data_IF_763349081547
#
_entry.id   IF_763349081547
#
_cell.length_a   1.000
_cell.length_b   1.000
_cell.length_c   1.000
_cell.angle_alpha   90.00
_cell.angle_beta   90.00
_cell.angle_gamma   90.00
#
_symmetry.space_group_name_H-M   'P 1'
#
loop_
_entity.id
_entity.type
_entity.pdbx_description
1 polymer ?
#
# COMPACT_ATOMS: atom_id res chain seq x y z
N UNK A 1 24.05 14.16 7.69
CA UNK A 1 23.12 13.35 6.53
C UNK A 1 21.53 13.10 6.72
N UNK A 2 20.71 13.53 6.03
CA UNK A 2 19.25 13.93 6.47
C UNK A 2 18.76 12.14 6.09
N UNK A 3 18.49 11.21 7.37
CA UNK A 3 17.84 9.56 7.22
C UNK A 3 16.59 10.48 7.23
N UNK A 4 15.99 11.27 5.86
CA UNK A 4 14.38 11.21 5.56
C UNK A 4 13.96 9.67 4.86
N UNK A 5 13.77 8.66 5.97
CA UNK A 5 13.19 7.60 5.34
C UNK A 5 11.81 7.76 4.06
N UNK A 6 12.59 7.52 3.65
CA UNK A 6 11.08 7.49 1.90
C UNK A 6 9.89 6.81 2.81
N UNK A 7 8.70 7.30 2.64
CA UNK A 7 7.65 6.72 3.01
C UNK A 7 7.31 5.81 2.17
N UNK A 8 7.82 4.58 2.73
CA UNK A 8 6.29 3.92 1.79
C UNK A 8 5.22 3.34 2.08
N UNK A 9 4.65 2.34 0.93
CA UNK A 9 2.87 2.17 1.53
C UNK A 9 3.08 0.50 1.61
N UNK A 10 2.42 0.01 2.27
CA UNK A 10 2.27 -1.58 2.06
C UNK A 10 0.37 -1.28 2.05
N UNK A 11 0.26 -1.82 1.06
CA UNK A 11 -1.20 -2.20 0.42
C UNK A 11 -0.95 -4.13 0.09
N UNK A 12 -1.80 -4.79 0.88
CA UNK A 12 -2.20 -6.43 0.55
C UNK A 12 -0.76 -7.31 0.25
N UNK A 13 -0.06 -6.82 1.62
CA UNK A 13 1.21 -7.48 1.13
C UNK A 13 2.33 -6.94 0.26
N UNK A 14 1.86 -6.04 -0.66
CA UNK A 14 2.52 -5.12 -1.48
C UNK A 14 3.18 -4.19 -1.33
N UNK A 15 4.57 -3.71 -1.36
CA UNK A 15 5.58 -2.26 -1.17
C UNK A 15 5.31 -1.50 -2.36
N UNK A 16 5.02 -0.05 -2.25
CA UNK A 16 5.03 1.05 -3.37
C UNK A 16 5.59 1.89 -2.55
N UNK A 17 6.58 3.09 -3.32
CA UNK A 17 7.15 3.91 -3.17
C UNK A 17 6.02 5.20 -3.50
N UNK A 18 6.92 6.17 -3.33
CA UNK A 18 5.97 7.37 -3.50
C UNK A 18 6.48 8.22 -4.88
N UNK A 19 5.58 7.99 -5.49
CA UNK A 19 5.55 8.38 -6.73
C UNK A 19 5.19 10.17 -7.42
N UNK A 20 6.27 10.85 -7.20
CA UNK A 20 5.99 12.10 -7.13
C UNK A 20 5.28 13.04 -6.11
N UNK A 21 4.97 14.32 -6.10
CA UNK A 21 4.61 15.12 -5.08
C UNK A 21 2.85 15.08 -4.90
N UNK A 22 2.18 14.59 -3.75
CA UNK A 22 0.68 15.12 -3.60
C UNK A 22 0.06 15.87 -4.22
N UNK A 23 -1.10 15.61 -5.22
CA UNK A 23 -2.02 16.55 -5.66
C UNK A 23 -2.89 17.75 -4.87
N UNK A 24 -3.43 18.67 -5.23
CA UNK A 24 -3.66 19.92 -4.81
C UNK A 24 -5.31 19.18 -3.92
N UNK A 25 -5.31 18.37 -4.56
CA UNK A 25 -6.85 17.39 -3.52
C UNK A 25 -6.17 16.26 -2.59
N UNK A 26 -5.34 16.21 -2.46
CA UNK A 26 -4.58 15.29 -0.90
C UNK A 26 -4.04 13.54 -1.92
N UNK A 27 -4.16 13.76 -3.30
CA UNK A 27 -3.78 12.69 -3.74
C UNK A 27 -2.46 12.29 -3.98
N UNK A 28 -1.98 11.30 -4.34
CA UNK A 28 -0.92 10.68 -3.96
C UNK A 28 -0.68 9.42 -4.44
N UNK A 29 0.15 9.31 -5.46
CA UNK A 29 0.69 8.26 -6.54
C UNK A 29 1.16 7.41 -6.08
N UNK A 30 0.97 5.98 -5.96
CA UNK A 30 2.34 5.60 -5.12
C UNK A 30 2.40 4.16 -6.48
N UNK A 31 4.05 3.63 -6.43
CA UNK A 31 4.23 2.50 -7.94
C UNK A 31 5.06 1.54 -6.95
N UNK A 32 4.52 0.12 -7.52
CA UNK A 32 5.19 -1.15 -6.78
C UNK A 32 6.69 -1.25 -6.83
N UNK A 33 7.48 -1.21 -6.04
CA UNK A 33 8.84 -1.14 -6.09
C UNK A 33 9.53 -2.35 -6.60
N UNK A 34 8.84 -3.02 -7.29
CA UNK A 34 9.46 -4.63 -7.35
C UNK A 34 9.57 -4.56 -8.75
N UNK A 35 11.08 -4.25 -9.74
CA UNK A 35 11.37 -4.27 -11.14
C UNK A 35 10.21 -5.08 -11.65
N UNK A 36 10.10 -4.71 -12.89
CA UNK A 36 9.02 -5.46 -13.57
C UNK A 36 7.73 -5.71 -12.95
N UNK A 37 6.93 -4.56 -12.07
CA UNK A 37 5.89 -4.71 -11.54
C UNK A 37 5.45 -2.97 -12.20
N UNK A 38 4.51 -2.98 -12.97
CA UNK A 38 3.47 -2.17 -13.51
C UNK A 38 2.47 -1.40 -12.43
N UNK A 39 2.29 -2.26 -11.40
CA UNK A 39 1.31 -2.21 -10.26
C UNK A 39 1.49 -0.17 -9.74
N UNK A 40 0.30 0.35 -10.02
CA UNK A 40 0.08 1.65 -9.29
C UNK A 40 -0.76 1.73 -8.51
N UNK A 41 -0.80 2.61 -7.13
CA UNK A 41 -2.59 3.16 -6.65
C UNK A 41 -2.08 4.20 -6.41
N UNK A 42 -3.25 4.49 -6.32
CA UNK A 42 -3.48 6.46 -5.26
C UNK A 42 -4.21 6.46 -4.32
N UNK A 43 -3.47 6.89 -3.80
CA UNK A 43 -4.23 7.68 -2.14
C UNK A 43 -4.61 8.80 -2.24
N UNK A 44 -5.93 8.94 -1.86
CA UNK A 44 -6.64 9.89 -1.25
C UNK A 44 -6.60 10.56 0.35
N UNK A 45 -6.00 11.70 0.27
CA UNK A 45 -5.80 11.82 2.16
C UNK A 45 -5.12 10.78 2.27
N UNK A 46 -6.35 9.44 3.43
CA UNK A 46 -5.80 8.37 4.07
C UNK A 46 -6.03 7.25 3.32
N UNK A 47 -7.10 7.21 2.95
CA UNK A 47 -7.71 6.63 1.78
C UNK A 47 -7.05 5.66 0.37
N UNK A 48 -6.74 4.65 0.39
CA UNK A 48 -7.03 3.77 -0.91
C UNK A 48 -7.83 4.14 -1.51
N UNK A 49 -7.50 5.23 -2.70
CA UNK A 49 -8.35 5.31 -3.99
C UNK A 49 -9.02 3.95 -4.91
N UNK A 50 -7.63 3.90 -5.23
CA UNK A 50 -7.56 2.69 -6.47
C UNK A 50 -6.42 1.77 -5.46
N UNK A 51 -6.56 0.76 -5.82
CA UNK A 51 -5.92 -0.59 -5.66
C UNK A 51 -5.93 -1.45 -7.23
N UNK A 52 -4.32 -1.44 -7.77
CA UNK A 52 -4.53 -2.37 -9.15
C UNK A 52 -4.93 -3.54 -8.69
N UNK A 53 -5.35 -4.22 -9.83
CA UNK A 53 -6.07 -5.54 -10.10
C UNK A 53 -4.33 -6.72 -10.13
N UNK A 54 -3.76 -6.05 -10.45
CA UNK A 54 -2.42 -6.89 -11.20
C UNK A 54 -1.52 -6.97 -11.35
N UNK A 55 -0.76 -7.58 -9.87
CA UNK A 55 0.76 -7.55 -9.82
C UNK A 55 1.26 -8.85 -10.78
N UNK A 56 2.67 -8.83 -11.45
CA UNK A 56 3.07 -9.89 -12.30
C UNK A 56 4.08 -10.26 -10.99
N UNK A 57 4.14 -10.70 -9.97
CA UNK A 57 4.96 -11.20 -9.19
C UNK A 57 4.08 -11.64 -8.02
N UNK A 58 4.66 -12.66 -6.91
CA UNK A 58 4.00 -12.82 -6.04
C UNK A 58 4.20 -11.99 -4.52
N UNK A 59 3.05 -11.46 -3.60
CA UNK A 59 3.77 -11.27 -2.35
C UNK A 59 4.26 -11.68 -1.48
N UNK A 60 5.13 -10.36 -0.90
CA UNK A 60 6.62 -11.16 -0.31
C UNK A 60 6.51 -10.44 1.51
N UNK A 61 5.26 -11.24 1.87
CA UNK A 61 5.04 -11.13 3.08
C UNK A 61 6.23 -10.62 4.49
N UNK A 62 7.31 -11.16 4.22
CA UNK A 62 8.63 -11.03 4.83
C UNK A 62 9.21 -9.85 4.60
N UNK A 63 9.65 -9.31 3.10
CA UNK A 63 9.52 -8.08 2.90
C UNK A 63 9.21 -7.11 3.47
N UNK A 64 7.92 -6.84 3.32
CA UNK A 64 6.90 -6.08 3.81
C UNK A 64 7.17 -5.58 5.75
N UNK A 65 7.20 -7.10 6.46
CA UNK A 65 7.30 -6.82 7.44
C UNK A 65 8.14 -6.02 7.93
N UNK A 66 9.66 -6.22 7.38
CA UNK A 66 11.15 -6.25 7.94
C UNK A 66 10.51 -4.64 8.04
N UNK A 67 9.68 -3.64 6.77
CA UNK A 67 9.55 -2.39 6.69
C UNK A 67 8.62 -1.47 7.25
N UNK A 68 7.30 -2.75 7.73
CA UNK A 68 7.01 -2.39 8.57
C UNK A 68 7.11 -2.54 10.12
N UNK A 69 8.46 -3.04 10.57
CA UNK A 69 8.94 -3.15 11.77
C UNK A 69 9.79 -1.91 11.57
N UNK A 70 10.49 -1.56 10.18
CA UNK A 70 11.73 -0.35 10.55
C UNK A 70 11.02 1.10 10.91
N UNK A 71 9.54 0.93 10.94
CA UNK A 71 8.59 2.21 10.62
C UNK A 71 8.89 3.10 9.59
N UNK A 72 9.30 2.37 8.28
CA UNK A 72 9.67 3.37 7.21
C UNK A 72 8.42 3.10 6.19
N UNK A 73 7.29 2.58 6.74
CA UNK A 73 6.28 2.58 5.81
C UNK A 73 4.94 3.21 6.25
N UNK A 74 3.82 3.44 6.01
CA UNK A 74 2.68 3.84 6.20
C UNK A 74 2.08 3.00 5.79
N UNK A 75 1.37 1.93 6.94
CA UNK A 75 0.07 1.23 6.63
C UNK A 75 -1.04 2.10 6.25
N UNK A 76 -1.55 1.32 4.78
CA UNK A 76 -2.92 1.81 4.20
C UNK A 76 -3.55 0.75 4.63
N UNK A 77 -4.55 0.74 5.71
CA UNK A 77 -5.48 0.17 6.07
C UNK A 77 -6.23 -0.45 4.98
N UNK A 78 -6.15 -1.06 4.02
CA UNK A 78 -7.13 -1.90 3.00
C UNK A 78 -8.12 -2.33 4.11
N UNK A 79 -9.18 -1.71 4.38
CA UNK A 79 -10.39 -1.68 4.91
C UNK A 79 -11.08 -2.69 4.00
N UNK A 80 -10.70 -3.48 2.95
CA UNK A 80 -12.07 -4.05 2.53
C UNK A 80 -12.81 -4.58 3.60
N UNK A 81 -13.60 -3.72 3.20
CA UNK A 81 -15.15 -3.75 4.12
C UNK A 81 -15.77 -4.58 3.90
N UNK A 82 -15.22 -6.34 4.45
CA UNK A 82 -16.38 -7.20 3.93
C UNK A 82 -16.68 -7.71 5.61
N UNK A 83 -17.07 -6.53 6.23
CA UNK A 83 -18.16 -7.16 7.14
C UNK A 83 -19.57 -7.46 6.38
N UNK A 84 -19.73 -8.65 6.52
CA UNK A 84 -21.19 -9.34 6.84
C UNK A 84 -21.09 -10.65 7.06
N UNK A 85 -20.95 -10.99 8.41
CA UNK A 85 -21.70 -11.94 9.22
C UNK A 85 -21.17 -13.09 9.00
N UNK A 86 -20.53 -14.18 10.13
CA UNK A 86 -21.30 -15.00 10.96
C UNK A 86 -22.18 -15.07 11.49
N UNK A 87 -23.34 -15.59 10.58
CA UNK A 87 -24.49 -16.14 11.64
C UNK A 87 -24.59 -17.56 11.23
N UNK A 88 -24.50 -18.56 12.05
CA UNK A 88 -24.98 -19.45 12.68
C UNK A 88 -26.17 -19.72 12.65
N UNK A 89 -26.97 -20.70 13.10
CA UNK A 89 -28.52 -21.14 13.03
C UNK A 89 -29.70 -21.02 12.30
N UNK A 90 -30.03 -22.31 11.43
CA UNK A 90 -30.89 -23.11 11.95
C UNK A 90 -30.92 -24.23 11.16
#
# INVERSE_FOLDING_TARGET
MSRRANPLLVVDNFLYRKNGQPGKSGQQYWVCITRGCNSRITTVYDHVAMVPPQHSHEPCPEHVERLKVAGAAKLAALTSSMDNLDSDEN
#
